data_IF_268034588695
#
_entry.id   IF_268034588695
#
_cell.length_a   1.000
_cell.length_b   1.000
_cell.length_c   1.000
_cell.angle_alpha   90.00
_cell.angle_beta   90.00
_cell.angle_gamma   90.00
#
_symmetry.space_group_name_H-M   'P 1'
#
loop_
_entity.id
_entity.type
_entity.pdbx_description
1 polymer ?
#
# COMPACT_ATOMS: atom_id res chain seq x y z
N UNK A 1 -20.02 -2.00 1.52
CA UNK A 1 -18.29 -1.31 1.14
C UNK A 1 -17.71 -2.67 0.93
N UNK A 2 -16.62 -2.43 0.08
CA UNK A 2 -15.36 -3.00 -0.60
C UNK A 2 -14.21 -2.96 -0.25
N UNK A 3 -13.46 -3.67 0.72
CA UNK A 3 -12.16 -3.53 1.28
C UNK A 3 -11.30 -4.35 0.67
N UNK A 4 -9.89 -3.40 0.85
CA UNK A 4 -9.09 -3.53 -0.37
C UNK A 4 -7.63 -4.02 1.27
N UNK A 5 -7.21 -5.07 0.91
CA UNK A 5 -5.98 -4.80 2.42
C UNK A 5 -5.35 -5.22 1.37
N UNK A 6 -4.04 -4.35 1.63
CA UNK A 6 -2.50 -4.87 0.74
C UNK A 6 -1.36 -4.58 2.14
N UNK A 7 -0.57 -5.82 2.08
CA UNK A 7 0.40 -6.42 3.12
C UNK A 7 1.75 -6.18 1.86
N UNK A 8 3.28 -5.69 2.31
CA UNK A 8 4.19 -6.06 1.86
C UNK A 8 5.19 -6.37 2.60
N UNK A 9 5.97 -6.93 2.20
CA UNK A 9 7.45 -7.30 2.97
C UNK A 9 8.67 -6.34 2.38
N UNK A 10 9.76 -5.56 2.93
CA UNK A 10 10.22 -5.05 2.09
C UNK A 10 12.07 -6.02 2.74
N UNK A 11 12.70 -5.44 1.04
CA UNK A 11 14.41 -5.83 1.21
C UNK A 11 15.10 -5.10 2.23
N UNK A 12 15.98 -5.35 2.99
CA UNK A 12 16.54 -5.24 3.85
C UNK A 12 16.97 -3.85 3.43
N UNK A 13 17.90 -3.82 2.41
CA UNK A 13 18.33 -2.44 1.77
C UNK A 13 17.79 -2.41 0.18
N UNK A 14 17.66 -1.64 -0.60
CA UNK A 14 17.10 -1.17 -1.42
C UNK A 14 16.77 0.27 -1.57
N UNK A 15 17.28 0.96 -3.15
CA UNK A 15 16.99 2.28 -3.78
C UNK A 15 18.10 3.30 -2.88
N UNK A 16 19.25 1.97 -2.53
CA UNK A 16 20.73 2.79 -1.66
C UNK A 16 20.37 3.08 -0.16
N UNK A 17 19.27 2.83 0.08
CA UNK A 17 18.62 3.32 1.53
C UNK A 17 17.84 1.77 2.42
N UNK A 18 17.89 1.98 3.41
CA UNK A 18 17.66 0.87 4.33
C UNK A 18 16.09 0.74 4.48
N UNK A 19 15.93 -0.27 4.64
CA UNK A 19 14.21 -0.79 4.65
C UNK A 19 13.45 0.27 5.61
N UNK A 20 13.95 1.10 6.95
CA UNK A 20 13.25 1.76 7.28
C UNK A 20 12.83 3.27 6.46
N UNK A 21 13.83 3.52 5.40
CA UNK A 21 14.05 4.86 5.23
C UNK A 21 12.80 4.79 3.73
N UNK A 22 12.85 3.23 3.26
CA UNK A 22 11.87 2.70 2.20
C UNK A 22 9.97 2.66 2.73
N UNK A 23 9.97 1.95 3.70
CA UNK A 23 8.99 2.24 4.76
C UNK A 23 8.43 3.59 5.01
N UNK A 24 9.33 4.26 5.02
CA UNK A 24 8.82 5.55 5.31
C UNK A 24 8.36 6.80 3.97
N UNK A 25 9.30 6.66 3.06
CA UNK A 25 8.67 7.12 1.70
C UNK A 25 7.75 6.02 1.11
N UNK A 26 7.48 5.16 1.37
CA UNK A 26 6.19 4.42 0.73
C UNK A 26 4.86 4.69 1.78
N UNK A 27 5.54 5.03 3.34
CA UNK A 27 3.87 5.50 3.45
C UNK A 27 3.82 7.00 3.48
N UNK A 28 4.50 7.71 3.14
CA UNK A 28 4.55 9.21 2.48
C UNK A 28 3.62 9.37 1.28
N UNK A 29 4.16 8.13 0.25
CA UNK A 29 3.62 8.69 -1.06
C UNK A 29 1.87 7.91 -1.33
N UNK A 30 1.92 6.60 -0.03
CA UNK A 30 0.75 6.26 0.20
C UNK A 30 -0.88 7.15 0.59
N UNK A 31 0.42 7.86 1.66
CA UNK A 31 -0.60 8.48 2.24
C UNK A 31 -0.88 9.99 1.65
N UNK A 32 -0.23 10.28 0.33
CA UNK A 32 -1.01 11.41 -0.58
C UNK A 32 -2.30 10.83 -1.48
N UNK A 33 -1.93 9.80 -1.53
CA UNK A 33 -3.42 9.31 -2.80
C UNK A 33 -4.41 9.25 -2.61
N UNK A 34 -5.60 9.76 -0.97
CA UNK A 34 -6.52 9.89 -0.91
C UNK A 34 -7.13 11.52 -1.83
N UNK A 35 -5.92 12.38 -1.35
CA UNK A 35 -6.41 14.15 -1.86
C UNK A 35 -6.15 13.72 -3.55
N UNK A 36 -5.70 12.86 -4.39
CA UNK A 36 -5.27 12.31 -5.69
C UNK A 36 -6.55 11.56 -6.35
N UNK A 37 -7.11 11.30 -6.06
CA UNK A 37 -8.12 9.81 -6.30
C UNK A 37 -9.65 9.58 -5.43
N UNK A 38 -10.61 10.37 -6.23
CA UNK A 38 -11.82 10.93 -5.32
C UNK A 38 -12.21 9.69 -5.39
N UNK A 39 -12.05 8.56 -6.02
CA UNK A 39 -12.93 7.20 -5.61
C UNK A 39 -12.31 6.42 -4.66
N UNK A 40 -11.21 6.86 -4.11
CA UNK A 40 -10.98 6.47 -2.28
C UNK A 40 -12.24 6.48 -1.22
N UNK A 41 -12.41 5.75 -0.75
CA UNK A 41 -13.19 5.92 0.31
C UNK A 41 -12.45 5.74 1.96
N UNK A 42 -12.54 4.88 2.46
CA UNK A 42 -11.39 4.99 3.53
C UNK A 42 -10.16 4.52 3.33
N UNK A 43 -8.66 5.21 4.20
CA UNK A 43 -7.84 4.27 3.75
C UNK A 43 -6.63 5.45 4.46
N UNK A 44 -5.85 3.49 4.76
CA UNK A 44 -5.34 4.01 6.11
C UNK A 44 -3.46 3.06 5.95
N UNK A 45 -2.61 4.10 6.01
CA UNK A 45 -1.31 2.91 6.15
C UNK A 45 -0.87 2.42 7.06
N UNK A 46 -0.06 1.79 7.62
CA UNK A 46 0.24 1.27 8.80
C UNK A 46 1.71 0.51 9.09
N UNK A 47 2.87 1.14 9.52
CA UNK A 47 4.38 0.10 9.56
C UNK A 47 3.91 -0.62 10.64
N UNK A 48 4.51 -1.75 11.11
CA UNK A 48 4.72 -2.75 11.10
C UNK A 48 5.85 -2.27 12.67
N UNK A 49 5.17 -3.20 14.13
CA UNK A 49 6.02 -2.46 14.99
C UNK A 49 6.84 -3.47 16.16
N UNK A 50 6.13 -5.22 15.39
CA UNK A 50 6.76 -6.24 16.43
C UNK A 50 7.66 -6.95 15.79
N UNK A 51 7.48 -6.89 14.75
CA UNK A 51 8.77 -7.15 13.63
C UNK A 51 8.64 -9.09 14.31
N UNK A 52 7.80 -9.83 14.56
CA UNK A 52 7.93 -11.11 14.31
C UNK A 52 8.07 -12.04 13.23
N UNK A 53 8.45 -13.32 13.61
CA UNK A 53 8.47 -13.97 12.07
C UNK A 53 7.25 -14.27 11.06
N UNK A 54 5.86 -13.75 11.76
CA UNK A 54 5.00 -13.59 10.69
C UNK A 54 4.88 -12.50 9.89
N UNK A 55 5.28 -11.55 10.52
CA UNK A 55 4.83 -10.02 10.34
C UNK A 55 5.61 -9.84 8.58
N UNK A 56 4.47 -8.91 7.89
CA UNK A 56 4.98 -8.45 6.98
C UNK A 56 5.70 -6.73 7.52
N UNK A 57 5.58 -5.91 6.76
CA UNK A 57 6.02 -4.38 7.18
C UNK A 57 5.42 -3.49 7.04
N UNK A 58 4.42 -3.35 6.57
CA UNK A 58 3.41 -2.45 5.54
C UNK A 58 2.19 -2.92 5.38
N UNK A 59 1.01 -2.30 5.99
CA UNK A 59 -0.06 -2.61 5.48
C UNK A 59 -0.80 -1.58 5.26
N UNK A 60 -1.69 -1.75 3.95
CA UNK A 60 -2.68 -0.65 3.52
C UNK A 60 -4.29 -1.35 3.38
N UNK A 61 -4.92 -0.59 4.33
CA UNK A 61 -6.45 -0.69 4.49
C UNK A 61 -7.29 0.43 4.02
N UNK A 62 -8.02 0.15 2.98
CA UNK A 62 -8.66 0.72 2.42
C UNK A 62 -9.92 0.12 1.84
N UNK A 63 -11.08 1.06 1.95
CA UNK A 63 -12.15 0.66 1.61
C UNK A 63 -12.76 1.64 -0.23
N UNK A 64 -13.17 0.60 -0.73
CA UNK A 64 -14.11 1.74 -1.73
C UNK A 64 -15.47 1.18 -1.90
N UNK A 65 -16.37 2.03 -3.12
CA UNK A 65 -17.89 2.22 -3.12
C UNK A 65 -18.03 0.74 -3.06
N UNK A 66 -17.32 0.17 -4.23
CA UNK A 66 -17.95 -0.59 -5.60
C UNK A 66 -16.10 -0.79 -5.69
N UNK A 67 -16.86 -1.84 -6.71
CA UNK A 67 -15.73 -2.67 -7.99
C UNK A 67 -14.95 -1.66 -8.70
N UNK A 68 -15.90 -0.67 -9.60
CA UNK A 68 -15.61 0.23 -10.40
C UNK A 68 -14.70 1.05 -9.93
N UNK A 69 -14.84 1.59 -8.23
CA UNK A 69 -14.38 2.87 -7.87
C UNK A 69 -12.82 2.26 -7.07
N UNK A 70 -12.68 0.88 -7.09
CA UNK A 70 -11.66 0.04 -6.83
C UNK A 70 -10.57 0.06 -8.32
N UNK A 71 -10.87 -0.16 -9.63
CA UNK A 71 -10.40 0.07 -10.85
C UNK A 71 -10.11 1.02 -10.97
N UNK A 72 -10.72 2.14 -10.98
CA UNK A 72 -10.38 3.39 -11.12
C UNK A 72 -9.19 4.02 -10.30
N UNK A 73 -9.43 3.48 -8.63
CA UNK A 73 -8.28 3.98 -7.72
C UNK A 73 -6.87 3.01 -8.92
N UNK A 74 -7.02 1.35 -8.99
CA UNK A 74 -5.77 0.87 -9.20
C UNK A 74 -5.19 1.56 -10.87
N UNK A 75 -6.11 1.85 -11.56
CA UNK A 75 -5.18 2.06 -13.15
C UNK A 75 -5.03 3.50 -13.18
N UNK A 76 -5.44 4.59 -11.90
CA UNK A 76 -5.07 6.04 -11.61
C UNK A 76 -3.61 5.98 -11.65
N UNK A 77 -3.28 7.18 -12.85
CA UNK A 77 -1.55 7.21 -12.26
C UNK A 77 -0.93 7.58 -11.65
N UNK A 78 -1.52 8.17 -10.32
CA UNK A 78 -0.50 8.97 -9.10
C UNK A 78 -0.16 7.14 -8.56
N UNK A 79 -1.67 6.20 -8.89
CA UNK A 79 -1.29 4.90 -7.50
C UNK A 79 -0.17 3.77 -8.59
N UNK A 80 -0.32 4.42 -10.09
CA UNK A 80 0.75 3.17 -10.83
C UNK A 80 1.90 3.97 -10.50
N UNK A 81 2.50 5.36 -9.90
CA UNK A 81 3.97 5.41 -9.84
C UNK A 81 3.97 5.09 -8.22
N UNK A 82 3.37 4.69 -7.33
CA UNK A 82 3.58 4.48 -6.00
C UNK A 82 3.51 2.93 -6.73
N UNK A 83 3.49 2.35 -7.27
CA UNK A 83 3.34 0.75 -7.19
C UNK A 83 4.59 0.45 -7.87
N UNK A 84 5.07 1.15 -8.85
CA UNK A 84 6.40 1.32 -9.58
C UNK A 84 7.78 1.25 -8.58
N UNK A 85 7.59 2.33 -7.49
CA UNK A 85 8.49 2.45 -6.38
C UNK A 85 8.22 1.02 -5.62
N UNK A 86 7.09 0.66 -5.26
CA UNK A 86 6.85 -0.54 -4.26
C UNK A 86 7.54 -1.56 -5.02
N UNK A 87 7.79 -1.70 -6.11
CA UNK A 87 7.60 -3.14 -6.78
C UNK A 87 9.28 -3.06 -6.75
N UNK A 88 10.48 -1.88 -6.63
CA UNK A 88 11.60 -1.88 -6.23
C UNK A 88 12.30 -2.15 -4.76
N UNK A 89 11.12 -2.26 -3.91
CA UNK A 89 11.58 -2.15 -2.64
C UNK A 89 11.21 -3.47 -1.74
N UNK A 90 10.12 -4.25 -2.50
CA UNK A 90 9.08 -4.86 -2.02
C UNK A 90 9.86 -6.59 -2.34
N UNK A 91 9.81 -7.74 -1.39
CA UNK A 91 10.59 -8.73 -1.77
C UNK A 91 9.21 -9.61 -1.45
N UNK A 92 8.03 -9.42 -1.24
CA UNK A 92 6.65 -10.21 -0.76
C UNK A 92 5.31 -9.21 -0.42
N UNK A 93 4.35 -9.72 -1.22
CA UNK A 93 3.11 -9.01 -1.36
C UNK A 93 2.09 -9.72 -0.68
N UNK A 94 0.76 -9.24 -0.45
CA UNK A 94 -0.53 -10.18 0.08
C UNK A 94 -1.54 -9.49 -0.10
N UNK A 95 -2.57 -9.37 -0.78
CA UNK A 95 -3.91 -9.13 -1.33
C UNK A 95 -4.82 -10.08 -0.78
N UNK A 96 -6.06 -9.15 -0.20
CA UNK A 96 -7.18 -9.64 0.19
C UNK A 96 -8.21 -8.44 0.22
N UNK A 97 -9.58 -9.23 -1.27
CA UNK A 97 -10.43 -7.97 -1.39
C UNK A 97 -12.14 -8.42 -0.66
N UNK A 98 -12.43 -8.03 -0.12
CA UNK A 98 -13.81 -8.92 0.32
C UNK A 98 -14.82 -7.66 0.47
N UNK A 99 -16.16 -8.08 0.57
CA UNK A 99 -17.11 -7.14 1.10
C UNK A 99 -17.58 -7.11 2.35
N UNK A 100 -18.12 -5.99 3.12
CA UNK A 100 -18.65 -5.87 4.38
C UNK A 100 -20.09 -4.92 4.43
#
# INVERSE_FOLDING_TARGET
>A
MLKHIVMWKFKETAERTSKEENLRKAKELLDLLPSQIPAIGGFEVGIDILHSDSSYDLVLNSSFKNRDDLVAYQTHPSHVKVVEFLRKVQIGKAVVDYVV
#
